data_IF_335854043158
#
_entry.id   IF_335854043158
#
_cell.length_a   1.000
_cell.length_b   1.000
_cell.length_c   1.000
_cell.angle_alpha   90.00
_cell.angle_beta   90.00
_cell.angle_gamma   90.00
#
_symmetry.space_group_name_H-M   'P 1'
#
loop_
_entity.id
_entity.type
_entity.pdbx_description
1 polymer ?
#
# COMPACT_ATOMS: atom_id res chain seq x y z
N UNK A 1 11.10 29.15 1.80
CA UNK A 1 10.16 30.11 1.37
C UNK A 1 9.33 30.45 2.85
N UNK A 2 9.19 31.17 3.28
CA UNK A 2 8.51 31.78 4.36
C UNK A 2 7.06 32.20 4.37
N UNK A 3 6.21 31.05 4.65
CA UNK A 3 4.47 31.18 4.32
C UNK A 3 4.23 30.36 5.84
N UNK A 4 3.71 31.75 6.37
CA UNK A 4 2.59 31.31 7.79
C UNK A 4 1.96 29.99 7.52
N UNK A 5 2.34 28.90 8.50
CA UNK A 5 1.45 27.54 8.14
C UNK A 5 0.35 28.37 9.17
N UNK A 6 -0.86 27.77 7.98
CA UNK A 6 -2.25 28.55 8.90
C UNK A 6 -2.69 27.23 9.44
N UNK A 7 -2.97 26.86 10.73
CA UNK A 7 -3.19 25.98 11.35
C UNK A 7 -5.09 26.17 11.24
N UNK A 8 -5.59 25.00 10.55
CA UNK A 8 -7.05 25.01 10.56
C UNK A 8 -7.67 24.01 11.69
N UNK A 9 -7.79 24.81 12.80
CA UNK A 9 -8.21 24.11 13.73
C UNK A 9 -9.92 24.50 13.74
N UNK A 10 -10.55 22.88 13.95
CA UNK A 10 -11.71 22.76 13.63
C UNK A 10 -12.45 23.51 14.86
N UNK A 11 -13.83 23.58 15.04
CA UNK A 11 -14.50 23.89 16.15
C UNK A 11 -15.00 22.99 16.90
N UNK A 12 -14.82 21.48 17.03
CA UNK A 12 -14.76 20.58 17.98
C UNK A 12 -13.62 20.82 18.94
N UNK A 13 -12.57 21.58 18.88
CA UNK A 13 -11.58 21.43 20.18
C UNK A 13 -11.85 22.70 21.58
N UNK A 14 -11.90 21.94 22.63
CA UNK A 14 -12.04 22.58 23.93
C UNK A 14 -10.76 23.95 24.31
N UNK A 15 -11.84 24.80 24.91
CA UNK A 15 -10.86 26.14 25.29
C UNK A 15 -10.01 26.31 25.27
N UNK A 16 -9.36 24.91 25.95
CA UNK A 16 -8.00 25.04 27.05
C UNK A 16 -6.89 24.63 26.19
N UNK A 17 -7.43 23.82 24.96
CA UNK A 17 -6.88 23.46 24.10
C UNK A 17 -6.11 24.74 23.13
N UNK A 18 -7.05 25.04 22.56
CA UNK A 18 -7.55 26.39 21.70
C UNK A 18 -6.29 27.49 22.12
N UNK A 19 -6.71 27.74 23.51
CA UNK A 19 -5.79 28.84 24.43
C UNK A 19 -4.34 28.18 24.95
N UNK A 20 -4.00 26.90 24.81
CA UNK A 20 -3.06 26.03 24.71
C UNK A 20 -1.99 26.18 23.10
N UNK A 21 -2.56 25.85 22.03
CA UNK A 21 -2.09 26.18 20.96
C UNK A 21 -1.76 27.58 20.48
N UNK A 22 -2.78 28.54 20.46
CA UNK A 22 -2.45 29.91 20.61
C UNK A 22 -1.36 30.58 20.84
N UNK A 23 -0.91 30.09 22.19
CA UNK A 23 0.28 29.93 22.76
C UNK A 23 1.57 29.67 22.12
N UNK A 24 1.27 29.06 21.14
CA UNK A 24 2.39 28.24 20.43
C UNK A 24 2.49 28.81 18.63
N UNK A 25 1.26 29.13 18.45
CA UNK A 25 1.55 29.74 17.01
C UNK A 25 1.58 30.66 16.55
N UNK A 26 2.52 31.80 17.74
CA UNK A 26 3.24 32.73 17.09
C UNK A 26 4.76 32.54 16.80
N UNK A 27 4.93 31.31 17.46
CA UNK A 27 6.07 31.32 16.64
C UNK A 27 6.53 30.53 15.19
N UNK A 28 7.60 31.07 14.90
CA UNK A 28 7.97 30.67 13.50
C UNK A 28 8.38 29.13 13.08
N UNK A 29 8.45 28.67 13.67
CA UNK A 29 9.30 27.31 13.84
C UNK A 29 8.29 26.37 14.07
N UNK A 30 6.61 26.53 13.99
CA UNK A 30 6.09 25.32 14.16
C UNK A 30 5.67 24.20 12.77
N UNK A 31 6.69 22.85 13.07
CA UNK A 31 7.05 21.95 11.71
C UNK A 31 5.34 20.99 11.75
N UNK A 32 4.86 20.54 12.64
CA UNK A 32 3.65 19.25 12.79
C UNK A 32 3.04 19.55 13.69
N UNK A 33 1.28 19.46 13.73
CA UNK A 33 0.35 19.34 14.25
C UNK A 33 -0.17 17.63 14.20
N UNK A 34 0.12 16.98 15.01
CA UNK A 34 -0.45 15.09 14.64
C UNK A 34 -1.64 15.47 15.37
N UNK A 35 -2.97 14.65 14.97
CA UNK A 35 -3.86 14.68 15.44
C UNK A 35 -4.34 12.83 15.60
N UNK A 36 -4.81 12.93 16.59
CA UNK A 36 -5.04 11.00 16.59
C UNK A 36 -6.19 11.26 17.00
N UNK A 37 -7.13 10.38 16.57
CA UNK A 37 -8.50 9.77 16.99
C UNK A 37 -8.65 8.59 16.83
N UNK A 38 -8.58 7.49 18.17
CA UNK A 38 -9.07 6.53 17.65
C UNK A 38 -10.63 6.03 17.10
N UNK A 39 -10.65 5.34 15.95
CA UNK A 39 -11.66 4.72 15.30
C UNK A 39 -12.22 3.92 16.46
N UNK A 40 -13.56 3.92 16.42
CA UNK A 40 -14.83 3.59 17.30
C UNK A 40 -14.76 1.77 16.63
N UNK A 41 -14.13 0.72 17.62
CA UNK A 41 -14.26 -0.32 17.53
C UNK A 41 -15.98 -0.45 17.62
N UNK A 42 -16.74 -0.94 16.52
CA UNK A 42 -18.20 -1.49 16.46
C UNK A 42 -18.28 -2.53 17.34
N UNK A 43 -18.74 -2.53 18.77
CA UNK A 43 -19.64 -3.50 19.40
C UNK A 43 -18.81 -3.88 20.61
N UNK A 44 -19.25 -2.83 21.76
CA UNK A 44 -19.44 -3.67 22.93
C UNK A 44 -20.83 -3.17 23.41
N UNK A 45 -21.79 -3.77 23.34
CA UNK A 45 -23.43 -3.43 23.59
C UNK A 45 -23.02 -4.36 25.12
N UNK A 46 -22.99 -2.68 25.81
CA UNK A 46 -22.47 -3.32 27.16
C UNK A 46 -22.16 -2.25 28.17
N UNK A 47 -23.34 -1.74 29.28
CA UNK A 47 -22.43 -0.45 30.04
C UNK A 47 -21.31 -0.06 30.88
N UNK A 48 -20.14 -0.33 30.38
CA UNK A 48 -19.06 0.06 30.60
C UNK A 48 -18.30 0.60 29.60
N UNK A 49 -18.53 2.23 28.97
CA UNK A 49 -17.47 3.03 28.38
C UNK A 49 -16.35 3.08 29.31
N UNK A 50 -15.16 2.24 28.68
CA UNK A 50 -13.56 2.23 28.85
C UNK A 50 -13.31 4.00 28.48
N UNK A 51 -12.90 4.77 29.51
CA UNK A 51 -12.50 5.90 28.91
C UNK A 51 -11.36 5.90 27.34
N UNK A 52 -11.63 6.40 26.75
CA UNK A 52 -10.85 5.98 25.23
C UNK A 52 -9.81 7.51 25.48
N UNK A 53 -8.16 7.44 25.36
CA UNK A 53 -7.15 7.92 25.15
C UNK A 53 -7.12 8.50 24.06
N UNK A 54 -6.47 10.25 24.23
CA UNK A 54 -6.40 11.19 22.86
C UNK A 54 -4.94 11.67 23.20
N UNK A 55 -4.33 11.06 22.28
CA UNK A 55 -2.96 11.76 22.73
C UNK A 55 -2.77 13.18 21.45
N UNK A 56 -2.29 13.88 21.91
CA UNK A 56 -1.64 15.38 21.02
C UNK A 56 -0.66 15.60 20.93
N UNK A 57 0.19 15.79 19.79
CA UNK A 57 2.00 16.11 19.86
C UNK A 57 2.05 17.18 18.96
N UNK A 58 2.76 18.09 19.60
CA UNK A 58 3.09 19.24 18.57
C UNK A 58 4.63 19.29 19.07
N UNK A 59 5.38 19.37 18.05
CA UNK A 59 7.08 19.55 17.54
C UNK A 59 7.43 20.97 17.51
N UNK A 60 8.15 21.29 17.89
CA UNK A 60 9.62 22.83 17.50
C UNK A 60 10.82 21.84 17.65
N UNK A 61 11.45 22.82 16.27
CA UNK A 61 12.97 22.17 16.39
C UNK A 61 13.68 21.78 17.59
N UNK A 62 13.66 22.44 18.51
CA UNK A 62 14.63 22.14 19.99
C UNK A 62 13.69 21.67 21.03
N UNK A 63 12.52 22.06 21.01
CA UNK A 63 11.45 21.03 22.00
C UNK A 63 10.55 20.00 21.46
N UNK A 64 10.25 19.09 21.90
CA UNK A 64 8.59 18.18 21.43
C UNK A 64 8.47 17.94 22.32
N UNK A 65 6.91 18.82 22.45
CA UNK A 65 6.24 18.89 23.68
C UNK A 65 4.89 17.77 22.89
N UNK A 66 5.17 16.94 23.92
CA UNK A 66 4.26 15.58 24.00
C UNK A 66 2.87 16.12 24.71
N UNK A 67 1.65 15.81 24.51
CA UNK A 67 0.44 15.97 25.06
C UNK A 67 -0.60 14.67 25.08
N UNK A 68 0.49 14.07 26.35
CA UNK A 68 -0.65 13.01 26.38
C UNK A 68 -2.08 13.08 27.50
N UNK A 69 -3.25 12.62 26.99
CA UNK A 69 -4.27 12.24 27.54
C UNK A 69 -4.35 11.21 27.83
N UNK A 70 -4.07 10.40 29.34
CA UNK A 70 -4.37 9.51 30.60
C UNK A 70 -5.87 10.04 31.43
N UNK A 71 -6.62 8.63 31.25
CA UNK A 71 -7.76 8.93 32.14
C UNK A 71 -7.22 8.35 33.18
N UNK A 72 -7.22 9.05 34.47
CA UNK A 72 -7.58 8.90 36.06
C UNK A 72 -8.62 8.21 36.12
N UNK A 73 -8.78 7.23 36.95
CA UNK A 73 -9.51 6.52 37.14
C UNK A 73 -9.80 5.01 37.25
N UNK A 74 -9.44 4.45 38.42
CA UNK A 74 -9.59 3.12 38.84
C UNK A 74 -10.95 2.52 38.35
N UNK A 75 -10.77 1.27 38.00
CA UNK A 75 -12.14 0.60 37.09
C UNK A 75 -13.27 0.27 37.71
N UNK A 76 -14.03 1.17 38.40
CA UNK A 76 -15.10 1.08 39.36
C UNK A 76 -15.56 2.55 40.36
N UNK A 77 -16.00 3.41 39.17
CA UNK A 77 -16.76 4.58 39.94
C UNK A 77 -17.66 5.04 38.96
N UNK A 78 -18.70 4.90 38.80
CA UNK A 78 -20.03 5.88 38.21
C UNK A 78 -19.44 7.13 37.56
N UNK A 79 -19.09 7.65 36.21
CA UNK A 79 -18.81 9.04 35.94
C UNK A 79 -19.79 9.80 36.65
N UNK A 80 -19.86 10.61 37.70
CA UNK A 80 -20.57 11.72 37.88
C UNK A 80 -19.34 12.92 37.58
N UNK A 81 -19.77 14.05 37.34
CA UNK A 81 -19.43 15.36 35.90
C UNK A 81 -18.42 16.23 36.81
N UNK A 82 -17.42 15.43 37.50
CA UNK A 82 -15.99 16.20 38.09
C UNK A 82 -15.28 16.50 36.69
N UNK A 83 -14.87 17.63 36.53
CA UNK A 83 -13.77 17.93 35.39
C UNK A 83 -12.60 16.94 35.65
N UNK A 84 -12.38 15.75 35.03
CA UNK A 84 -11.47 15.57 34.81
C UNK A 84 -10.10 16.63 35.00
N UNK A 85 -9.14 15.82 35.70
CA UNK A 85 -8.05 16.88 35.66
C UNK A 85 -6.67 16.57 34.07
N UNK A 86 -6.24 17.31 33.66
CA UNK A 86 -5.51 17.27 32.63
C UNK A 86 -4.17 17.41 33.45
N UNK A 87 -3.10 16.23 32.86
CA UNK A 87 -1.85 16.41 33.33
C UNK A 87 -0.61 16.83 32.65
N UNK A 88 0.07 17.52 32.63
CA UNK A 88 0.68 18.25 31.25
C UNK A 88 2.13 17.53 31.40
N UNK A 89 2.90 17.33 30.68
CA UNK A 89 4.02 16.55 31.06
C UNK A 89 5.34 17.05 29.84
N UNK A 90 5.96 18.09 30.07
CA UNK A 90 7.13 18.54 29.30
C UNK A 90 8.21 17.50 29.64
N UNK A 91 9.10 17.19 28.21
CA UNK A 91 10.15 16.39 28.20
C UNK A 91 11.31 17.30 27.47
N UNK A 92 12.58 17.12 27.28
CA UNK A 92 13.42 17.01 26.86
C UNK A 92 13.62 16.17 25.36
N UNK A 93 14.31 16.75 24.21
CA UNK A 93 14.82 15.91 23.33
C UNK A 93 15.44 14.73 24.33
N UNK A 94 16.08 14.42 25.28
CA UNK A 94 17.30 14.00 25.28
C UNK A 94 16.08 12.53 26.31
N UNK A 95 15.19 13.24 26.77
CA UNK A 95 14.21 12.49 27.49
C UNK A 95 13.25 11.70 26.70
N UNK A 96 13.18 12.28 25.65
CA UNK A 96 11.78 11.47 24.46
C UNK A 96 13.23 10.32 23.29
N UNK A 97 14.06 10.40 23.21
CA UNK A 97 15.28 9.91 22.75
C UNK A 97 14.90 8.48 23.69
N UNK A 98 15.27 8.68 25.13
CA UNK A 98 14.94 7.52 26.13
C UNK A 98 13.94 6.90 25.94
N UNK A 99 13.32 7.80 25.98
CA UNK A 99 11.24 6.83 25.95
C UNK A 99 11.54 6.16 24.47
N UNK A 100 11.65 7.09 23.26
CA UNK A 100 11.65 5.88 21.99
C UNK A 100 12.61 4.67 22.29
N UNK A 101 13.83 4.69 22.43
CA UNK A 101 14.89 3.70 22.70
C UNK A 101 14.43 2.67 23.85
N UNK A 102 13.42 3.19 24.97
CA UNK A 102 12.65 2.30 25.45
C UNK A 102 12.17 0.98 25.26
N UNK A 103 11.08 1.84 23.92
CA UNK A 103 9.92 1.40 23.28
C UNK A 103 10.70 0.85 22.32
N UNK A 104 11.61 0.97 21.63
CA UNK A 104 12.58 0.23 20.63
C UNK A 104 12.81 -1.21 20.93
N UNK A 105 13.41 -1.15 22.43
CA UNK A 105 13.84 -2.44 23.26
C UNK A 105 12.97 -3.50 24.11
N UNK A 106 11.79 -2.80 23.54
CA UNK A 106 10.10 -3.99 23.96
C UNK A 106 9.96 -4.76 23.25
N UNK A 107 10.79 -5.91 22.66
CA UNK A 107 10.31 -6.68 21.56
C UNK A 107 8.81 -7.08 21.94
N UNK A 108 8.04 -7.56 20.54
CA UNK A 108 7.25 -8.57 20.80
C UNK A 108 5.97 -8.90 21.38
N UNK A 109 5.82 -7.38 22.33
CA UNK A 109 4.41 -7.80 22.28
C UNK A 109 3.15 -6.24 21.65
N UNK A 110 2.33 -7.25 21.42
CA UNK A 110 0.73 -6.11 20.80
C UNK A 110 0.39 -5.09 21.20
N UNK A 111 1.22 -4.29 21.49
CA UNK A 111 0.67 -3.27 22.32
C UNK A 111 2.11 -1.91 22.55
N UNK A 112 2.75 -1.44 21.89
CA UNK A 112 3.13 -0.10 21.14
C UNK A 112 2.26 0.70 20.82
N UNK A 113 1.99 1.39 20.86
CA UNK A 113 0.66 2.76 20.56
C UNK A 113 1.23 3.25 19.01
N UNK A 114 0.34 2.90 18.40
CA UNK A 114 1.00 3.46 16.61
C UNK A 114 1.89 4.49 17.11
N UNK A 115 1.06 5.99 17.72
CA UNK A 115 2.59 6.80 18.05
C UNK A 115 3.94 6.69 18.14
N UNK A 116 4.29 5.49 18.90
CA UNK A 116 5.30 4.99 19.32
C UNK A 116 6.28 4.60 18.21
N UNK A 117 5.36 3.75 17.43
CA UNK A 117 6.15 3.05 16.35
C UNK A 117 6.70 4.21 14.85
N UNK A 118 5.68 5.22 15.00
CA UNK A 118 5.70 6.13 13.76
C UNK A 118 6.61 7.34 14.61
N UNK A 119 6.56 7.56 15.85
CA UNK A 119 7.94 8.47 16.10
C UNK A 119 9.32 8.17 16.46
N UNK A 120 9.58 6.13 16.44
CA UNK A 120 10.63 5.72 16.04
C UNK A 120 10.85 5.27 14.95
N UNK A 121 9.94 5.43 13.97
CA UNK A 121 9.94 5.28 12.52
C UNK A 121 10.77 6.66 12.00
N UNK A 122 9.65 7.74 12.53
CA UNK A 122 10.62 8.84 12.16
C UNK A 122 12.10 9.19 12.44
N UNK A 123 11.75 8.70 13.69
CA UNK A 123 13.70 9.35 14.28
C UNK A 123 14.60 8.54 13.53
N UNK A 124 14.49 7.07 12.84
CA UNK A 124 15.10 6.20 12.58
C UNK A 124 15.69 6.49 11.23
N UNK A 125 14.05 6.70 10.10
CA UNK A 125 13.85 7.05 8.75
C UNK A 125 13.91 8.41 8.36
N UNK A 126 13.44 9.03 9.17
CA UNK A 126 12.87 10.54 8.90
C UNK A 126 14.42 11.28 8.73
N UNK A 127 14.69 10.85 10.44
CA UNK A 127 16.28 12.14 10.94
C UNK A 127 17.02 11.61 10.87
N UNK A 128 17.60 9.86 11.10
CA UNK A 128 18.88 9.56 11.43
C UNK A 128 19.58 9.35 13.05
N UNK A 129 18.64 9.75 13.52
CA UNK A 129 19.37 9.86 14.91
C UNK A 129 19.01 8.67 15.86
N UNK A 130 18.65 7.65 15.68
CA UNK A 130 18.30 6.02 16.08
C UNK A 130 19.37 5.20 15.37
N UNK A 131 20.06 4.38 15.98
CA UNK A 131 20.73 3.67 15.08
C UNK A 131 19.59 2.45 14.45
N UNK A 132 20.20 2.38 12.98
CA UNK A 132 19.53 1.23 12.14
C UNK A 132 19.73 0.28 13.35
N UNK A 133 18.42 -0.63 13.36
CA UNK A 133 18.40 -1.83 14.52
C UNK A 133 19.16 -2.67 13.29
N UNK A 134 20.26 -3.83 13.65
CA UNK A 134 20.55 -5.21 13.18
C UNK A 134 19.28 -5.89 12.81
N UNK A 135 19.19 -6.24 12.04
CA UNK A 135 17.68 -7.11 11.60
C UNK A 135 18.98 -8.31 11.73
N UNK A 136 18.40 -9.53 12.44
CA UNK A 136 19.13 -10.45 12.43
C UNK A 136 19.45 -11.17 11.20
N UNK A 137 20.59 -11.20 10.60
CA UNK A 137 21.02 -11.92 9.59
C UNK A 137 20.24 -12.87 9.41
N UNK A 138 19.74 -12.95 7.93
CA UNK A 138 18.72 -14.12 7.16
C UNK A 138 18.68 -13.77 6.39
N UNK A 139 18.99 -12.84 5.17
CA UNK A 139 19.04 -13.40 4.10
C UNK A 139 20.63 -12.15 3.90
N UNK A 140 21.21 -13.26 2.59
CA UNK A 140 22.26 -12.57 1.48
C UNK A 140 21.81 -11.06 1.26
N UNK A 141 22.39 -9.97 1.55
CA UNK A 141 21.27 -9.02 -0.08
C UNK A 141 21.64 -9.52 -1.36
N UNK A 142 20.46 -10.01 -1.73
CA UNK A 142 21.02 -10.27 -3.26
C UNK A 142 21.21 -8.87 -4.34
N UNK A 143 22.50 -8.73 -4.46
CA UNK A 143 22.98 -7.30 -5.17
C UNK A 143 22.38 -7.90 -6.81
N UNK A 144 21.56 -7.17 -7.15
CA UNK A 144 21.21 -7.14 -8.69
C UNK A 144 22.22 -6.93 -9.70
N UNK A 145 23.07 -7.36 -10.52
CA UNK A 145 24.23 -7.50 -11.59
C UNK A 145 23.51 -6.62 -12.21
N UNK A 146 23.53 -5.74 -12.62
CA UNK A 146 23.17 -5.15 -13.49
C UNK A 146 24.48 -4.72 -14.14
N UNK A 147 24.83 -4.87 -15.83
CA UNK A 147 26.46 -4.68 -16.49
C UNK A 147 27.00 -3.45 -16.37
N UNK A 148 28.10 -3.80 -15.06
CA UNK A 148 28.56 -3.19 -14.52
C UNK A 148 28.90 -2.06 -13.11
N UNK A 149 27.54 -1.91 -12.79
CA UNK A 149 27.26 -1.26 -11.24
C UNK A 149 26.13 -2.14 -10.83
N UNK A 150 26.64 -2.54 -9.19
CA UNK A 150 25.67 -2.87 -8.40
C UNK A 150 24.97 -1.90 -8.24
N UNK A 151 23.48 -1.67 -8.00
CA UNK A 151 22.50 -0.79 -7.35
C UNK A 151 21.93 -1.79 -5.78
N UNK A 152 22.13 -1.24 -5.04
CA UNK A 152 20.74 -1.76 -3.95
C UNK A 152 19.55 -1.90 -4.12
N UNK A 153 18.65 -2.19 -3.20
CA UNK A 153 17.19 -2.44 -3.75
C UNK A 153 16.57 -1.51 -3.09
N UNK A 154 17.15 -0.10 -2.20
CA UNK A 154 16.83 0.76 -1.88
C UNK A 154 16.98 2.19 -2.78
N UNK A 155 18.25 1.95 -3.45
CA UNK A 155 18.66 3.02 -4.71
C UNK A 155 17.71 2.82 -6.06
N UNK A 156 17.17 1.69 -5.89
CA UNK A 156 16.47 1.10 -7.28
C UNK A 156 15.07 2.16 -6.90
N UNK A 157 14.60 1.57 -5.62
CA UNK A 157 13.62 2.13 -5.30
C UNK A 157 13.23 3.63 -4.98
N UNK A 158 14.11 4.41 -4.57
CA UNK A 158 14.29 5.51 -5.22
C UNK A 158 14.44 6.53 -6.64
N UNK A 159 15.78 5.79 -6.88
CA UNK A 159 15.19 5.91 -8.57
C UNK A 159 14.05 5.80 -8.96
N UNK A 160 12.96 5.12 -9.37
CA UNK A 160 11.88 4.23 -9.99
C UNK A 160 11.18 5.18 -9.07
N UNK A 161 10.92 5.85 -7.73
CA UNK A 161 10.06 7.10 -7.39
C UNK A 161 10.52 8.77 -7.74
N UNK A 162 11.81 8.46 -8.42
CA UNK A 162 12.20 9.85 -8.83
C UNK A 162 11.67 9.57 -10.56
N UNK A 163 11.78 8.46 -11.56
CA UNK A 163 10.98 8.12 -12.46
C UNK A 163 9.80 8.37 -12.78
N UNK A 164 9.38 8.22 -11.77
CA UNK A 164 7.44 8.95 -11.36
C UNK A 164 7.33 9.71 -11.33
N UNK A 165 8.17 10.85 -10.05
CA UNK A 165 7.61 12.02 -10.18
C UNK A 165 8.38 12.90 -11.88
N UNK A 166 9.10 12.28 -12.51
CA UNK A 166 9.82 12.79 -13.65
C UNK A 166 8.76 12.68 -15.00
N UNK A 167 7.59 11.81 -14.30
CA UNK A 167 6.18 11.56 -15.52
C UNK A 167 5.59 12.53 -15.76
N UNK A 168 4.63 12.88 -16.79
CA UNK A 168 3.51 13.74 -16.98
C UNK A 168 2.56 12.88 -16.53
N UNK A 169 2.56 11.65 -15.84
CA UNK A 169 1.26 11.02 -15.33
C UNK A 169 1.53 11.61 -13.56
N UNK A 170 0.39 11.23 -12.74
CA UNK A 170 0.35 11.69 -11.49
C UNK A 170 0.84 10.54 -10.78
N UNK A 171 2.17 10.72 -10.09
CA UNK A 171 2.30 9.77 -8.82
C UNK A 171 2.01 9.51 -7.82
N UNK A 172 1.71 8.13 -7.31
CA UNK A 172 0.84 7.54 -6.48
C UNK A 172 0.97 8.33 -5.37
N UNK A 173 0.27 8.90 -4.77
CA UNK A 173 0.08 9.70 -3.31
C UNK A 173 0.29 7.99 -2.00
N UNK A 174 0.39 7.36 -2.54
CA UNK A 174 0.72 5.86 -1.36
C UNK A 174 2.10 5.27 -0.68
N UNK A 175 2.42 5.43 0.17
CA UNK A 175 3.88 4.90 0.60
C UNK A 175 4.34 3.46 0.10
N UNK A 176 3.29 2.63 0.12
CA UNK A 176 3.85 1.33 0.05
C UNK A 176 4.09 0.74 -1.16
N UNK A 177 4.12 1.47 -2.31
CA UNK A 177 4.22 1.44 -3.53
C UNK A 177 4.45 2.53 -4.66
N UNK A 178 5.22 2.53 -5.17
CA UNK A 178 6.04 3.72 -6.09
C UNK A 178 5.36 3.40 -7.77
N UNK A 179 4.69 4.22 -8.82
CA UNK A 179 3.54 4.25 -9.73
C UNK A 179 3.29 5.66 -9.96
N UNK A 180 2.42 5.34 -10.95
CA UNK A 180 1.50 6.75 -11.36
C UNK A 180 0.22 6.37 -12.11
N UNK A 181 -1.11 6.98 -12.21
CA UNK A 181 -2.10 7.32 -11.98
C UNK A 181 -2.43 7.47 -13.14
N UNK A 182 -2.82 6.16 -14.03
CA UNK A 182 -3.20 6.35 -15.46
C UNK A 182 -5.00 6.28 -15.42
N UNK A 183 -5.39 7.45 -16.70
CA UNK A 183 -6.94 7.53 -16.97
C UNK A 183 -7.72 6.48 -17.55
N UNK A 184 -7.53 5.02 -17.79
CA UNK A 184 -7.70 4.42 -19.19
C UNK A 184 -9.10 3.97 -18.50
N UNK A 185 -9.78 3.90 -17.27
CA UNK A 185 -11.30 3.13 -17.09
C UNK A 185 -10.81 1.47 -16.66
N UNK A 186 -10.72 0.71 -17.71
CA UNK A 186 -9.99 -0.54 -17.14
C UNK A 186 -8.93 -0.83 -16.58
N UNK A 187 -8.27 0.20 -16.39
CA UNK A 187 -7.13 0.04 -15.05
C UNK A 187 -7.17 1.46 -14.39
N UNK A 188 -6.01 1.74 -13.52
CA UNK A 188 -5.93 3.03 -12.86
C UNK A 188 -4.27 3.56 -12.69
N UNK A 189 -3.58 2.23 -12.13
CA UNK A 189 -2.19 2.64 -12.36
C UNK A 189 -1.73 1.76 -12.74
N UNK A 190 -0.42 2.36 -13.39
CA UNK A 190 0.99 1.64 -13.17
C UNK A 190 1.89 1.46 -11.77
N UNK A 191 2.43 0.45 -11.60
CA UNK A 191 3.16 0.61 -10.66
C UNK A 191 4.41 0.18 -11.53
N UNK A 192 5.70 0.58 -10.63
CA UNK A 192 7.23 0.88 -11.13
C UNK A 192 7.99 -0.47 -9.65
N UNK A 193 8.18 -1.60 -10.54
CA UNK A 193 8.61 -2.51 -9.19
C UNK A 193 9.97 -3.28 -9.59
N UNK A 194 11.00 -3.12 -8.74
CA UNK A 194 12.26 -3.86 -8.70
C UNK A 194 11.71 -5.23 -8.37
N UNK A 195 11.90 -6.49 -9.46
CA UNK A 195 11.36 -7.96 -9.20
C UNK A 195 11.43 -8.43 -8.27
N UNK A 196 10.62 -9.00 -7.59
CA UNK A 196 9.55 -10.67 -7.90
C UNK A 196 8.35 -10.37 -7.85
N UNK A 197 7.58 -10.55 -8.94
CA UNK A 197 6.22 -11.42 -8.96
C UNK A 197 6.08 -12.50 -7.55
N UNK A 198 5.49 -12.31 -6.39
CA UNK A 198 5.48 -13.44 -5.58
C UNK A 198 5.24 -14.79 -5.72
N UNK A 199 4.49 -14.77 -7.14
CA UNK A 199 4.55 -15.99 -7.99
C UNK A 199 5.00 -15.99 -9.36
N UNK A 200 6.71 -16.22 -9.96
CA UNK A 200 6.76 -16.06 -11.56
C UNK A 200 6.55 -16.99 -12.00
N UNK A 201 6.06 -16.61 -13.45
CA UNK A 201 5.30 -17.45 -14.14
C UNK A 201 6.23 -19.00 -14.32
N UNK A 202 5.46 -19.76 -13.86
CA UNK A 202 6.13 -21.78 -13.89
C UNK A 202 6.50 -22.08 -15.45
N UNK A 203 5.95 -21.12 -16.28
CA UNK A 203 6.21 -21.75 -17.32
C UNK A 203 7.43 -20.61 -18.34
N UNK A 204 7.75 -19.74 -17.63
CA UNK A 204 9.01 -19.14 -18.08
C UNK A 204 9.97 -19.11 -17.25
N UNK A 205 11.36 -18.89 -17.47
CA UNK A 205 12.37 -18.67 -16.83
C UNK A 205 12.13 -17.76 -15.83
N UNK A 206 13.10 -17.36 -14.77
CA UNK A 206 12.73 -16.14 -13.74
C UNK A 206 13.35 -15.04 -15.08
N UNK A 207 12.60 -13.65 -14.93
CA UNK A 207 13.25 -12.49 -15.58
C UNK A 207 14.63 -12.77 -15.31
N UNK A 208 15.31 -12.04 -16.25
CA UNK A 208 17.18 -12.35 -15.99
C UNK A 208 17.34 -10.73 -14.36
N UNK A 209 18.78 -11.37 -13.74
CA UNK A 209 18.80 -10.25 -13.23
C UNK A 209 19.03 -9.09 -13.40
N UNK A 210 18.66 -7.85 -13.27
CA UNK A 210 18.34 -6.53 -13.78
C UNK A 210 17.24 -6.30 -14.19
N UNK A 211 16.07 -6.35 -14.54
CA UNK A 211 14.71 -6.24 -15.32
C UNK A 211 13.88 -5.75 -13.66
N UNK A 212 13.38 -4.70 -14.36
CA UNK A 212 11.80 -3.84 -13.95
C UNK A 212 10.96 -4.79 -14.14
N UNK A 213 9.95 -4.46 -13.74
CA UNK A 213 8.33 -4.59 -13.78
C UNK A 213 7.80 -3.22 -14.02
N UNK A 214 6.78 -3.28 -15.27
CA UNK A 214 5.98 -2.12 -15.27
C UNK A 214 5.06 -3.14 -15.04
N UNK A 215 4.11 -3.00 -14.22
CA UNK A 215 2.92 -3.55 -13.64
C UNK A 215 1.69 -3.06 -13.74
N UNK A 216 0.29 -3.41 -14.70
CA UNK A 216 -0.52 -3.13 -14.46
C UNK A 216 -1.54 -3.93 -14.10
N UNK A 217 -2.75 -3.51 -13.86
CA UNK A 217 -4.06 -4.45 -13.45
C UNK A 217 -5.37 -3.91 -14.12
N UNK A 218 -5.44 -4.33 -15.21
CA UNK A 218 -6.84 -4.51 -15.51
C UNK A 218 -8.08 -5.03 -15.08
N UNK A 219 -9.16 -4.47 -14.68
CA UNK A 219 -10.46 -4.94 -13.95
C UNK A 219 -9.93 -5.58 -12.64
N UNK A 220 -9.09 -4.52 -11.72
CA UNK A 220 -8.78 -4.83 -10.73
C UNK A 220 -9.87 -4.17 -9.57
N UNK A 221 -11.25 -3.70 -10.03
CA UNK A 221 -12.06 -3.62 -9.06
C UNK A 221 -13.28 -4.08 -10.22
N UNK A 222 -14.87 -3.84 -9.89
CA UNK A 222 -15.33 -4.31 -10.77
C UNK A 222 -16.01 -3.46 -11.35
N UNK A 223 -15.81 -1.78 -11.12
CA UNK A 223 -15.92 -0.92 -11.95
C UNK A 223 -15.32 -0.88 -13.27
N UNK A 224 -13.72 -1.50 -13.37
CA UNK A 224 -12.85 -1.03 -13.60
C UNK A 224 -13.05 -2.81 -14.65
N UNK A 225 -13.86 -3.89 -14.21
CA UNK A 225 -13.75 -5.31 -14.57
C UNK A 225 -15.27 -4.58 -15.93
N UNK A 226 -16.06 -4.00 -15.18
CA UNK A 226 -16.96 -3.79 -16.74
C UNK A 226 -16.69 -3.07 -17.81
N UNK A 227 -15.66 -2.20 -17.53
CA UNK A 227 -15.00 -1.48 -18.99
C UNK A 227 -14.39 -2.33 -19.41
N UNK A 228 -13.26 -2.97 -18.91
CA UNK A 228 -12.65 -3.94 -19.60
C UNK A 228 -13.71 -5.22 -20.36
N UNK A 229 -14.23 -5.74 -20.20
CA UNK A 229 -15.21 -7.21 -20.33
C UNK A 229 -16.21 -6.31 -21.27
N UNK A 230 -15.90 -5.25 -21.97
CA UNK A 230 -16.82 -4.66 -23.18
C UNK A 230 -15.53 -4.67 -24.28
N UNK A 231 -14.32 -4.90 -24.18
CA UNK A 231 -13.22 -5.22 -25.25
C UNK A 231 -13.43 -6.41 -25.25
N UNK A 232 -12.54 -6.63 -26.61
CA UNK A 232 -12.37 -8.35 -27.38
C UNK A 232 -11.29 -8.54 -25.89
N UNK A 233 -11.07 -9.79 -26.00
CA UNK A 233 -9.93 -10.61 -25.09
C UNK A 233 -8.38 -10.91 -25.43
N UNK A 234 -8.54 -10.69 -27.06
CA UNK A 234 -7.64 -11.21 -27.67
C UNK A 234 -6.25 -10.28 -27.55
N UNK A 235 -6.18 -9.36 -26.62
CA UNK A 235 -4.62 -9.27 -26.40
C UNK A 235 -4.36 -9.77 -25.12
N UNK A 236 -4.69 -10.71 -24.44
CA UNK A 236 -4.41 -11.47 -23.62
C UNK A 236 -3.62 -12.90 -23.36
N UNK A 237 -3.48 -13.04 -24.83
CA UNK A 237 -2.40 -13.74 -25.60
C UNK A 237 -1.12 -12.95 -26.22
N UNK A 238 -0.87 -11.62 -25.81
CA UNK A 238 0.22 -11.21 -26.03
C UNK A 238 1.25 -11.34 -25.44
N UNK A 239 2.55 -11.58 -26.36
CA UNK A 239 3.70 -11.80 -25.36
C UNK A 239 4.81 -10.76 -25.38
N UNK A 240 4.58 -9.68 -26.18
CA UNK A 240 5.31 -8.60 -26.12
C UNK A 240 4.76 -7.62 -26.39
N UNK A 241 5.06 -6.12 -26.41
CA UNK A 241 4.62 -4.64 -26.56
C UNK A 241 5.94 -3.70 -27.23
N UNK A 242 5.67 -3.59 -28.33
CA UNK A 242 6.59 -2.56 -29.35
C UNK A 242 6.65 -1.36 -28.73
N UNK A 243 7.33 -0.81 -27.99
CA UNK A 243 6.99 0.80 -27.58
C UNK A 243 8.15 1.19 -27.88
N UNK A 244 8.24 2.83 -27.68
CA UNK A 244 9.86 3.15 -28.25
C UNK A 244 10.66 2.84 -28.77
N UNK A 245 10.76 2.33 -29.99
CA UNK A 245 11.93 1.33 -30.36
C UNK A 245 12.13 0.08 -29.83
N UNK A 246 11.69 -0.21 -28.21
CA UNK A 246 11.96 -1.73 -27.51
C UNK A 246 10.70 -2.55 -28.30
N UNK A 247 11.61 -3.39 -27.86
CA UNK A 247 10.39 -5.03 -27.83
C UNK A 247 10.28 -5.22 -26.12
N UNK A 248 9.46 -5.42 -25.45
CA UNK A 248 9.25 -5.63 -24.30
C UNK A 248 8.66 -6.33 -24.19
N UNK A 249 8.83 -7.78 -23.53
CA UNK A 249 8.52 -8.77 -23.17
C UNK A 249 7.24 -8.58 -22.02
N UNK A 250 5.78 -9.22 -22.58
CA UNK A 250 5.11 -9.51 -21.52
C UNK A 250 4.72 -10.49 -20.93
N UNK A 251 4.22 -10.68 -19.76
CA UNK A 251 3.41 -11.35 -18.40
C UNK A 251 2.49 -11.39 -18.46
N UNK A 252 1.19 -12.05 -19.14
CA UNK A 252 -0.50 -11.76 -18.75
C UNK A 252 -0.66 -13.12 -17.58
N UNK A 253 -1.55 -12.72 -16.85
CA UNK A 253 -1.81 -13.59 -15.82
C UNK A 253 -3.50 -12.81 -15.42
N UNK A 254 -4.04 -13.82 -14.67
CA UNK A 254 -5.26 -13.86 -14.34
C UNK A 254 -5.45 -13.66 -13.24
N UNK A 255 -6.21 -12.17 -12.94
CA UNK A 255 -6.14 -11.69 -11.09
C UNK A 255 -7.66 -12.01 -11.06
N UNK A 256 -7.60 -12.41 -9.64
CA UNK A 256 -8.71 -12.39 -8.57
C UNK A 256 -8.66 -11.59 -7.62
N UNK A 257 -9.24 -10.60 -7.13
CA UNK A 257 -9.40 -9.22 -6.01
C UNK A 257 -10.80 -9.64 -5.61
N UNK A 258 -10.31 -9.94 -4.04
CA UNK A 258 -11.30 -9.75 -2.78
C UNK A 258 -11.39 -8.55 -1.87
N UNK A 259 -12.05 -7.60 -1.77
CA UNK A 259 -12.20 -6.44 -1.21
C UNK A 259 -13.53 -6.80 -0.13
N UNK A 260 -12.97 -5.29 1.12
CA UNK A 260 -14.34 -5.13 1.89
C UNK A 260 -14.14 -4.19 2.56
N UNK A 261 -15.41 -3.37 1.85
CA UNK A 261 -15.22 -1.60 1.73
C UNK A 261 -14.12 -1.11 0.62
N UNK A 262 -13.18 -0.43 1.09
CA UNK A 262 -12.65 0.15 0.57
C UNK A 262 -11.03 -0.44 0.93
N UNK A 263 -11.10 -1.56 1.37
CA UNK A 263 -10.25 -2.52 1.84
C UNK A 263 -9.55 -3.81 1.12
N UNK A 264 -8.46 -3.78 0.68
CA UNK A 264 -8.07 -5.12 0.38
C UNK A 264 -8.17 -6.04 1.04
N UNK A 265 -8.55 -7.39 1.07
CA UNK A 265 -8.54 -8.27 1.87
C UNK A 265 -7.65 -9.05 1.63
N UNK A 266 -8.05 -9.84 0.11
CA UNK A 266 -6.82 -11.40 -0.54
C UNK A 266 -6.88 -11.06 -2.06
N UNK A 267 -6.09 -11.63 -2.53
CA UNK A 267 -6.07 -11.87 -4.07
C UNK A 267 -5.27 -13.20 -4.22
N UNK A 268 -5.97 -13.74 -5.99
CA UNK A 268 -5.49 -15.01 -6.57
C UNK A 268 -4.73 -14.37 -7.65
N UNK A 269 -3.55 -15.14 -8.20
CA UNK A 269 -2.51 -14.55 -9.44
C UNK A 269 -2.46 -16.28 -10.04
N UNK A 270 -3.20 -16.22 -10.76
CA UNK A 270 -3.31 -17.13 -11.67
C UNK A 270 -2.85 -17.41 -12.75
N UNK A 271 -2.14 -17.96 -13.30
CA UNK A 271 -1.58 -18.68 -14.91
C UNK A 271 -2.26 -19.35 -15.20
N UNK A 272 -2.16 -19.51 -17.09
CA UNK A 272 -2.76 -20.19 -17.66
C UNK A 272 -2.87 -21.95 -17.09
N UNK A 273 -1.56 -22.59 -17.31
CA UNK A 273 -1.10 -23.49 -15.88
C UNK A 273 -2.16 -24.12 -14.95
N UNK A 274 -2.84 -23.08 -14.32
CA UNK A 274 -3.71 -23.10 -12.87
C UNK A 274 -4.96 -23.34 -13.25
N UNK A 275 -5.96 -23.08 -14.41
CA UNK A 275 -6.65 -23.00 -14.80
C UNK A 275 -7.23 -24.61 -15.19
N UNK A 276 -8.95 -25.02 -15.37
CA UNK A 276 -8.85 -26.49 -16.16
C UNK A 276 -8.59 -26.18 -17.75
N UNK A 277 -8.37 -27.33 -18.39
CA UNK A 277 -8.30 -27.25 -19.93
C UNK A 277 -9.37 -26.92 -20.58
N UNK A 278 -9.21 -25.93 -21.59
CA UNK A 278 -11.41 -25.54 -22.23
C UNK A 278 -11.84 -24.28 -21.81
N UNK A 279 -11.51 -24.29 -20.04
CA UNK A 279 -12.00 -23.33 -19.49
C UNK A 279 -11.12 -22.10 -19.13
N UNK A 280 -9.69 -22.14 -19.74
CA UNK A 280 -9.34 -20.91 -19.64
C UNK A 280 -10.00 -19.27 -19.94
N UNK A 281 -10.79 -19.22 -20.36
CA UNK A 281 -11.43 -18.29 -21.06
C UNK A 281 -13.06 -17.84 -20.23
N UNK A 282 -13.58 -19.18 -19.84
CA UNK A 282 -14.96 -18.80 -19.13
C UNK A 282 -15.18 -18.17 -17.83
N UNK A 283 -14.01 -18.30 -17.24
CA UNK A 283 -14.09 -17.81 -15.62
C UNK A 283 -13.64 -16.00 -15.99
N UNK A 284 -12.97 -15.82 -17.06
CA UNK A 284 -12.24 -14.57 -17.17
C UNK A 284 -12.93 -13.77 -18.50
N UNK A 285 -13.99 -14.40 -19.12
CA UNK A 285 -15.01 -13.62 -19.71
C UNK A 285 -15.83 -12.93 -19.46
N UNK A 286 -16.49 -12.37 -20.48
CA UNK A 286 -17.53 -11.48 -20.10
C UNK A 286 -18.80 -11.85 -19.43
N UNK A 287 -19.12 -13.45 -19.40
CA UNK A 287 -20.33 -14.48 -18.92
C UNK A 287 -19.55 -14.71 -17.57
N UNK A 288 -18.19 -15.04 -17.29
CA UNK A 288 -17.61 -15.21 -15.71
C UNK A 288 -17.63 -14.04 -15.09
N UNK A 289 -17.30 -12.77 -15.68
CA UNK A 289 -17.16 -11.92 -15.28
C UNK A 289 -18.68 -11.21 -14.57
N UNK A 290 -19.91 -11.68 -14.95
CA UNK A 290 -20.98 -11.37 -14.32
C UNK A 290 -21.37 -12.26 -13.17
N UNK A 291 -20.62 -13.17 -12.56
CA UNK A 291 -20.42 -13.65 -11.22
C UNK A 291 -19.55 -12.83 -10.45
N UNK A 292 -18.93 -11.99 -10.77
CA UNK A 292 -17.99 -10.77 -9.98
C UNK A 292 -19.17 -10.23 -9.11
N UNK A 293 -18.84 -9.31 -8.49
CA UNK A 293 -19.50 -8.47 -7.59
C UNK A 293 -19.44 -8.51 -6.25
N UNK A 294 -20.57 -7.86 -4.96
CA UNK A 294 -20.86 -8.29 -4.16
C UNK A 294 -21.08 -10.00 -3.41
N UNK A 295 -20.33 -10.58 -2.86
CA UNK A 295 -21.02 -11.76 -2.22
C UNK A 295 -21.36 -11.78 -0.63
N UNK A 296 -22.58 -11.82 -0.63
CA UNK A 296 -22.93 -11.85 0.92
C UNK A 296 -22.87 -13.44 1.48
N UNK A 297 -22.57 -13.51 2.41
CA UNK A 297 -22.37 -14.52 3.41
C UNK A 297 -23.90 -15.54 3.82
N UNK A 298 -24.81 -14.68 4.32
CA UNK A 298 -26.38 -14.68 4.68
C UNK A 298 -27.07 -15.11 3.56
N UNK A 299 -26.43 -15.13 2.07
CA UNK A 299 -26.98 -15.79 0.89
C UNK A 299 -26.56 -17.14 0.65
N UNK A 300 -25.33 -17.59 1.12
CA UNK A 300 -25.07 -18.75 0.42
C UNK A 300 -24.50 -18.52 -0.55
N UNK A 301 -23.45 -17.31 -0.70
CA UNK A 301 -23.16 -16.68 -2.21
C UNK A 301 -21.52 -17.03 -2.37
N UNK A 302 -20.98 -17.45 -0.80
CA UNK A 302 -19.87 -17.55 -0.57
C UNK A 302 -19.09 -19.04 -0.48
N UNK A 303 -20.19 -20.21 -0.37
CA UNK A 303 -19.75 -21.71 -1.20
C UNK A 303 -20.12 -21.34 -2.86
N UNK A 304 -21.04 -20.85 -3.06
CA UNK A 304 -21.34 -20.43 -4.54
C UNK A 304 -20.12 -19.88 -5.42
N UNK A 305 -19.50 -19.13 -5.20
CA UNK A 305 -18.20 -18.38 -5.36
C UNK A 305 -16.89 -20.02 -5.25
N UNK A 306 -16.72 -20.23 -3.92
CA UNK A 306 -16.00 -21.60 -4.05
C UNK A 306 -16.49 -22.55 -4.92
N UNK A 307 -17.48 -22.66 -4.64
CA UNK A 307 -17.51 -24.37 -6.11
C UNK A 307 -17.01 -23.51 -7.36
N UNK A 308 -17.43 -22.50 -7.30
CA UNK A 308 -16.96 -21.90 -8.78
C UNK A 308 -15.88 -21.87 -9.06
N UNK A 309 -15.04 -21.32 -7.80
CA UNK A 309 -13.06 -21.65 -8.40
C UNK A 309 -12.88 -22.53 -8.06
N UNK A 310 -13.52 -24.03 -7.31
CA UNK A 310 -13.11 -24.70 -7.28
C UNK A 310 -13.50 -26.03 -8.79
N UNK A 311 -14.92 -25.51 -9.88
CA UNK A 311 -15.12 -25.73 -10.89
C UNK A 311 -13.83 -25.64 -11.87
N UNK A 312 -13.31 -24.16 -11.89
CA UNK A 312 -12.49 -23.80 -12.51
C UNK A 312 -11.02 -23.95 -12.71
N UNK A 313 -10.25 -23.63 -10.81
CA UNK A 313 -8.90 -23.90 -11.08
C UNK A 313 -8.58 -25.35 -10.54
N UNK A 314 -7.46 -25.47 -11.12
CA UNK A 314 -7.17 -27.12 -11.15
C UNK A 314 -6.54 -27.36 -9.93
N UNK A 315 -7.15 -28.77 -9.12
CA UNK A 315 -7.33 -28.87 -7.93
C UNK A 315 -5.86 -28.73 -7.21
N UNK A 316 -4.87 -29.06 -7.92
CA UNK A 316 -3.30 -28.65 -7.67
C UNK A 316 -3.36 -27.67 -6.71
N UNK A 317 -3.78 -26.41 -7.20
CA UNK A 317 -3.79 -25.13 -6.75
C UNK A 317 -4.51 -24.94 -5.53
N UNK A 318 -4.00 -24.99 -4.56
CA UNK A 318 -4.72 -24.70 -3.10
C UNK A 318 -5.14 -22.94 -2.89
N UNK A 319 -5.77 -22.61 -3.65
CA UNK A 319 -6.40 -21.11 -3.47
C UNK A 319 -7.20 -20.65 -2.34
N UNK A 320 -7.59 -21.69 -1.83
CA UNK A 320 -7.87 -21.47 -0.40
C UNK A 320 -7.04 -20.98 0.72
N UNK A 321 -5.84 -21.88 0.26
CA UNK A 321 -4.63 -21.31 1.16
C UNK A 321 -4.13 -20.49 1.11
N UNK A 322 -4.18 -20.24 -0.30
CA UNK A 322 -3.50 -18.58 -0.88
C UNK A 322 -3.78 -17.53 -0.36
N UNK A 323 -5.25 -17.51 -0.80
CA UNK A 323 -6.07 -16.11 -0.37
C UNK A 323 -6.67 -16.43 1.30
N UNK A 324 -6.01 -17.55 2.18
CA UNK A 324 -6.09 -17.58 3.65
C UNK A 324 -7.22 -17.07 3.67
N UNK A 325 -8.59 -18.34 2.93
CA UNK A 325 -9.65 -18.29 3.06
C UNK A 325 -10.33 -18.32 4.26
N UNK A 326 -9.86 -19.03 5.29
CA UNK A 326 -10.44 -19.58 6.41
C UNK A 326 -10.46 -18.96 7.50
N UNK A 327 -9.21 -18.07 7.53
CA UNK A 327 -8.95 -16.86 8.40
C UNK A 327 -9.17 -15.51 7.93
N UNK A 328 -9.26 -15.05 6.53
CA UNK A 328 -9.41 -13.60 6.42
C UNK A 328 -11.23 -13.43 5.98
N UNK A 329 -11.51 -14.42 5.15
CA UNK A 329 -13.22 -14.70 5.21
C UNK A 329 -14.07 -14.97 5.99
N UNK A 330 -13.86 -16.91 6.67
CA UNK A 330 -14.35 -17.75 7.52
C UNK A 330 -15.05 -17.10 8.45
N UNK A 331 -13.37 -16.81 8.94
CA UNK A 331 -13.61 -16.74 10.81
C UNK A 331 -13.17 -15.18 11.19
N UNK A 332 -13.41 -14.24 10.16
CA UNK A 332 -13.55 -12.67 10.13
C UNK A 332 -14.13 -11.72 10.45
N UNK A 333 -15.53 -12.45 10.27
CA UNK A 333 -16.76 -12.02 11.12
C UNK A 333 -17.53 -11.07 9.54
N UNK A 334 -16.88 -11.18 8.72
CA UNK A 334 -17.49 -10.31 8.06
C UNK A 334 -18.36 -10.99 7.14
N UNK A 335 -19.51 -9.98 6.69
CA UNK A 335 -20.98 -10.84 6.18
C UNK A 335 -21.19 -10.72 4.85
N UNK A 336 -20.49 -9.73 4.03
CA UNK A 336 -19.80 -9.53 2.41
C UNK A 336 -18.54 -9.39 2.16
N UNK A 337 -18.43 -9.85 1.26
CA UNK A 337 -17.07 -9.11 0.23
C UNK A 337 -17.60 -8.78 -0.93
N UNK A 338 -16.40 -7.70 -1.71
CA UNK A 338 -16.83 -7.83 -3.38
C UNK A 338 -15.25 -8.61 -3.98
N UNK A 339 -15.88 -8.89 -4.85
CA UNK A 339 -14.88 -10.39 -5.89
C UNK A 339 -14.79 -9.22 -7.33
N UNK A 340 -13.84 -9.07 -7.56
CA UNK A 340 -13.29 -8.38 -8.77
C UNK A 340 -12.36 -9.62 -10.00
N UNK A 341 -12.98 -9.97 -11.11
CA UNK A 341 -12.20 -11.16 -11.94
C UNK A 341 -11.31 -10.01 -12.89
N UNK A 342 -10.23 -9.88 -13.05
CA UNK A 342 -9.05 -9.52 -14.14
C UNK A 342 -8.22 -10.16 -14.03
N UNK A 343 -7.30 -9.28 -14.45
CA UNK A 343 -5.83 -9.75 -14.86
C UNK A 343 -4.35 -8.76 -14.27
N UNK A 344 -3.57 -9.18 -14.28
CA UNK A 344 -2.47 -8.41 -14.32
C UNK A 344 -1.13 -8.60 -15.92
N UNK A 345 -0.48 -7.26 -16.27
CA UNK A 345 0.09 -7.42 -16.86
C UNK A 345 1.25 -6.72 -16.85
N UNK A 346 2.74 -7.46 -16.80
CA UNK A 346 3.90 -7.50 -16.30
C UNK A 346 4.61 -6.98 -17.87
N UNK A 347 5.15 -5.60 -18.00
CA UNK A 347 6.17 -5.44 -19.35
C UNK A 347 7.09 -5.51 -18.40
N UNK A 348 8.65 -6.11 -18.96
CA UNK A 348 9.82 -6.52 -18.33
C UNK A 348 10.67 -5.15 -19.27
N UNK A 349 10.95 -4.70 -18.15
CA UNK A 349 12.00 -3.58 -19.00
C UNK A 349 13.72 -4.02 -18.07
N UNK A 350 14.66 -3.95 -18.71
CA UNK A 350 16.07 -3.49 -18.55
C UNK A 350 15.86 -2.66 -17.70
N UNK A 351 16.53 -2.23 -16.44
CA UNK A 351 16.98 -1.49 -15.86
C UNK A 351 18.01 -0.47 -16.23
N UNK A 352 18.60 -0.74 -17.13
CA UNK A 352 19.70 -0.16 -17.80
C UNK A 352 19.27 0.77 -18.77
N UNK A 353 18.09 -0.07 -19.35
CA UNK A 353 17.39 0.49 -20.64
C UNK A 353 16.16 2.13 -20.02
N UNK A 354 15.91 2.04 -19.24
CA UNK A 354 15.31 2.95 -17.96
C UNK A 354 16.24 4.30 -17.78
N UNK A 355 17.01 3.68 -17.12
CA UNK A 355 18.14 5.05 -16.68
C UNK A 355 19.73 4.34 -16.54
N UNK A 356 20.40 5.12 -17.54
CA UNK A 356 21.49 5.17 -16.99
C UNK A 356 22.41 5.91 -16.67
N UNK A 357 24.33 5.00 -16.23
CA UNK A 357 24.50 6.15 -14.98
C UNK A 357 24.91 6.87 -14.85
N UNK A 358 25.03 7.62 -16.53
CA UNK A 358 24.79 9.32 -16.52
C UNK A 358 23.87 10.26 -16.24
N UNK A 359 22.59 9.93 -16.18
CA UNK A 359 21.38 9.97 -15.76
C UNK A 359 21.52 9.64 -14.42
N UNK A 360 21.80 8.72 -13.83
CA UNK A 360 22.02 8.62 -12.70
C UNK A 360 22.57 9.27 -11.28
N UNK A 361 24.24 9.95 -12.08
CA UNK A 361 24.99 10.71 -11.91
C UNK A 361 25.01 11.77 -11.86
N UNK A 362 23.57 12.79 -12.63
CA UNK A 362 23.70 13.72 -12.67
C UNK A 362 22.05 13.90 -12.15
N UNK A 363 21.58 13.23 -11.49
CA UNK A 363 20.23 13.55 -11.20
C UNK A 363 18.93 13.53 -12.23
N UNK A 364 18.98 13.18 -13.14
CA UNK A 364 18.19 13.64 -14.15
C UNK A 364 17.56 12.81 -14.57
N UNK A 365 16.04 12.52 -14.12
CA UNK A 365 15.19 11.53 -14.41
C UNK A 365 14.47 11.48 -15.53
N UNK A 366 14.33 12.97 -16.11
CA UNK A 366 13.76 13.74 -17.56
C UNK A 366 13.14 12.72 -18.66
N UNK A 367 14.20 11.41 -18.71
CA UNK A 367 14.31 11.09 -19.73
C UNK A 367 13.47 9.81 -19.75
N UNK A 368 14.08 9.50 -18.58
CA UNK A 368 12.87 7.67 -17.78
C UNK A 368 12.07 8.35 -17.55
N UNK A 369 11.64 9.49 -17.15
CA UNK A 369 9.58 9.57 -17.16
C UNK A 369 8.99 9.73 -18.16
N UNK A 370 10.15 10.53 -19.41
CA UNK A 370 9.79 10.57 -20.89
C UNK A 370 9.67 9.08 -21.37
N UNK A 371 10.53 8.02 -21.03
CA UNK A 371 10.17 6.59 -22.12
C UNK A 371 8.84 5.82 -21.28
N UNK A 372 9.16 6.16 -19.96
CA UNK A 372 7.18 5.77 -18.99
C UNK A 372 6.19 6.29 -19.76
N UNK A 373 6.17 7.58 -20.01
CA UNK A 373 5.59 8.10 -20.24
C UNK A 373 4.56 7.39 -21.83
N UNK A 374 5.89 7.32 -22.86
CA UNK A 374 5.42 6.79 -23.79
C UNK A 374 5.25 5.19 -23.75
N UNK A 375 5.80 4.29 -22.51
CA UNK A 375 5.50 3.23 -22.79
C UNK A 375 3.67 3.21 -22.58
N UNK A 376 3.00 3.89 -21.77
CA UNK A 376 1.92 4.25 -21.49
C UNK A 376 1.29 4.55 -22.22
N UNK A 377 1.65 5.73 -23.04
CA UNK A 377 0.91 6.26 -24.24
C UNK A 377 0.43 5.36 -25.39
N UNK A 378 1.94 5.17 -25.83
CA UNK A 378 1.70 4.19 -27.02
C UNK A 378 1.96 2.47 -27.47
N UNK A 379 2.40 2.03 -25.91
CA UNK A 379 2.24 0.81 -25.51
C UNK A 379 0.87 0.49 -24.56
N UNK A 380 0.33 0.51 -23.29
CA UNK A 380 -0.14 -0.04 -22.38
C UNK A 380 -1.74 0.82 -22.81
N UNK A 381 -1.93 1.88 -23.09
CA UNK A 381 -3.59 2.25 -23.84
C UNK A 381 -3.54 1.80 -24.60
N UNK A 382 -3.28 1.14 -25.46
CA UNK A 382 -3.48 0.33 -27.06
C UNK A 382 -3.21 -0.93 -26.52
N UNK A 383 -2.96 -1.53 -25.50
CA UNK A 383 -2.92 -2.76 -24.70
C UNK A 383 -4.15 -3.72 -25.71
N UNK A 384 -5.29 -3.06 -25.06
CA UNK A 384 -7.28 -3.63 -25.32
C UNK A 384 -7.45 -3.29 -26.47
N UNK A 385 -6.87 -2.59 -27.39
CA UNK A 385 -6.77 -2.86 -28.99
C UNK A 385 -6.58 -3.83 -30.04
#
# INVERSE_FOLDING_TARGET
GEAPLTVLLDSSFDGDLKTALAAYTTSPRLMAVALYHPTRGAHSRGKNRAAESQTFVVVQWEELVVLLWEPQGEASVPLTHEKQQTTYQKRSWAGLLALAQQYASLEGEAIAPTFCRDLVWLLTKGYGVLPEREEEESATPEAVVTNTQIYTKAEIEYHLAQVADASEYTTLSYADRTGVQIPFGWAREVLLEHWVNPKPNPAKPEPPQGYLALSLFPGNTVGQGNQLYEHGLDWTGKESLAVAGLELELDIFYHIKFMHFNGYVSGLWLWPQHLKEGEYNTLFSAEGFQKSGRKWRKKGQWDTLAALLDEHIKPEVDWRAECQWQKKFIDSGRNYFDVAFGFGVEAYLPYNQLLTQADVEADDFSKAGTLLDRIIDEGFQHLLK
#
